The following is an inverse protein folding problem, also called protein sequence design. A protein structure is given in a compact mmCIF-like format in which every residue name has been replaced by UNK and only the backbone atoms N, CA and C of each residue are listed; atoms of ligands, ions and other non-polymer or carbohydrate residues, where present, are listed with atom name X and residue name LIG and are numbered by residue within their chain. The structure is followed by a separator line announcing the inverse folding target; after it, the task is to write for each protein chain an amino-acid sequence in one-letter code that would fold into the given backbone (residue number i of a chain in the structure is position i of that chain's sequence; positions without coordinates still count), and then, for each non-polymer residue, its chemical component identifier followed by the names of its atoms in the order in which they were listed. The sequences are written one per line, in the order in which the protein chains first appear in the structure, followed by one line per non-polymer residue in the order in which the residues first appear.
data_IF_769411181760
#
_entry.id   IF_769411181760
#
_cell.length_a   1.000
_cell.length_b   1.000
_cell.length_c   1.000
_cell.angle_alpha   90.00
_cell.angle_beta   90.00
_cell.angle_gamma   90.00
#
_symmetry.space_group_name_H-M   'P 1'
#
loop_
_entity.id
_entity.type
_entity.pdbx_description
1 polymer ?
#
# COMPACT_ATOMS: atom_id res chain seq x y z
N UNK A 1 7.15 -35.23 -0.39
CA UNK A 1 7.78 -36.27 -0.95
C UNK A 1 6.15 -37.04 -1.12
N UNK A 2 6.21 -37.53 -2.84
CA UNK A 2 4.71 -38.35 -2.80
C UNK A 2 4.79 -39.99 -2.38
N UNK A 3 3.43 -40.39 -1.75
CA UNK A 3 4.01 -41.30 -1.42
C UNK A 3 3.96 -42.96 -2.51
N UNK A 4 4.59 -43.50 -2.79
CA UNK A 4 5.23 -44.67 -3.58
C UNK A 4 3.87 -44.86 -4.68
N UNK A 5 3.99 -44.94 -6.09
CA UNK A 5 2.94 -45.74 -6.86
C UNK A 5 2.07 -43.82 -6.70
N UNK A 6 2.54 -42.86 -6.47
CA UNK A 6 1.58 -41.47 -6.66
C UNK A 6 2.07 -41.32 -8.23
N UNK A 7 1.07 -40.63 -9.33
CA UNK A 7 1.43 -39.63 -10.67
C UNK A 7 0.84 -38.46 -10.48
N UNK A 8 2.00 -37.38 -11.31
CA UNK A 8 1.95 -36.37 -11.35
C UNK A 8 1.41 -35.71 -12.81
N UNK A 9 0.04 -34.69 -12.88
CA UNK A 9 0.41 -34.08 -14.54
C UNK A 9 0.26 -32.98 -14.39
N UNK A 10 1.33 -32.00 -14.40
CA UNK A 10 2.72 -32.70 -15.26
C UNK A 10 3.51 -33.56 -14.18
N UNK A 11 3.99 -34.26 -15.17
CA UNK A 11 5.33 -34.99 -14.12
C UNK A 11 6.12 -34.72 -13.20
N UNK A 12 6.72 -35.16 -12.14
CA UNK A 12 7.66 -34.20 -11.20
C UNK A 12 8.93 -34.26 -11.61
N UNK A 13 9.59 -32.80 -11.67
CA UNK A 13 10.27 -32.33 -12.22
C UNK A 13 10.68 -31.65 -13.75
N UNK A 14 9.25 -31.14 -14.15
CA UNK A 14 8.45 -30.96 -15.67
C UNK A 14 8.99 -29.50 -15.61
N UNK A 15 9.76 -29.12 -16.15
CA UNK A 15 9.52 -27.76 -16.68
C UNK A 15 8.39 -27.29 -17.11
N UNK A 16 7.48 -26.18 -16.49
CA UNK A 16 5.93 -25.95 -16.56
C UNK A 16 6.38 -24.33 -16.62
N UNK A 17 5.91 -24.16 -17.84
CA UNK A 17 5.08 -22.71 -18.24
C UNK A 17 3.87 -22.30 -17.71
N UNK A 18 4.44 -21.47 -16.61
CA UNK A 18 3.32 -20.42 -15.43
C UNK A 18 2.88 -19.23 -15.91
N UNK A 19 2.65 -18.58 -17.11
CA UNK A 19 2.56 -17.40 -18.00
C UNK A 19 1.02 -17.50 -17.50
N UNK A 20 0.54 -18.46 -17.45
CA UNK A 20 -1.15 -18.88 -16.96
C UNK A 20 -1.27 -19.97 -15.92
N UNK A 21 -2.53 -20.01 -14.82
CA UNK A 21 -2.45 -20.72 -13.84
C UNK A 21 -2.70 -21.98 -14.54
N UNK A 22 -1.66 -23.31 -14.07
CA UNK A 22 -1.69 -24.50 -14.58
C UNK A 22 -2.31 -25.59 -13.31
N UNK A 23 -2.86 -26.32 -13.92
CA UNK A 23 -3.74 -27.56 -13.21
C UNK A 23 -2.90 -28.80 -12.87
N UNK A 24 -2.49 -29.06 -11.78
CA UNK A 24 -1.36 -30.13 -11.34
C UNK A 24 -2.62 -31.37 -10.78
N UNK A 25 -2.65 -32.15 -11.49
CA UNK A 25 -3.37 -33.65 -11.13
C UNK A 25 -2.48 -34.46 -10.35
N UNK A 26 -2.50 -34.52 -9.01
CA UNK A 26 -1.94 -35.62 -8.50
C UNK A 26 -3.18 -37.16 -7.94
N UNK A 27 -2.51 -38.23 -8.58
CA UNK A 27 -3.41 -39.35 -8.97
C UNK A 27 -2.48 -40.40 -7.65
N UNK A 28 -3.16 -41.12 -6.70
CA UNK A 28 -3.01 -42.00 -5.90
C UNK A 28 -3.80 -43.19 -6.10
N UNK A 29 -3.50 -44.49 -6.47
CA UNK A 29 -4.54 -45.51 -7.01
C UNK A 29 -5.51 -45.17 -7.57
N UNK A 30 -6.95 -44.92 -7.55
CA UNK A 30 -8.04 -44.86 -8.10
C UNK A 30 -8.78 -43.36 -7.89
N UNK A 31 -7.89 -42.58 -6.71
CA UNK A 31 -8.23 -40.90 -6.10
C UNK A 31 -7.10 -39.51 -6.85
N UNK A 32 -7.90 -38.95 -7.55
CA UNK A 32 -7.09 -37.90 -7.84
C UNK A 32 -7.89 -36.43 -7.46
N UNK A 33 -6.49 -35.43 -7.28
CA UNK A 33 -6.66 -34.43 -6.78
C UNK A 33 -6.18 -33.52 -7.92
N UNK A 34 -6.85 -31.99 -7.89
CA UNK A 34 -6.89 -31.35 -8.69
C UNK A 34 -6.13 -29.81 -8.05
N UNK A 35 -4.50 -29.33 -8.41
CA UNK A 35 -4.57 -28.36 -7.32
C UNK A 35 -4.17 -26.81 -8.95
N UNK A 36 -4.87 -26.10 -9.26
CA UNK A 36 -4.48 -24.88 -9.34
C UNK A 36 -3.37 -24.23 -9.14
N UNK A 37 -2.56 -23.89 -9.54
CA UNK A 37 -1.10 -23.31 -9.32
C UNK A 37 -0.97 -22.07 -10.23
N UNK A 38 -0.92 -20.99 -9.20
CA UNK A 38 -0.29 -20.22 -10.01
C UNK A 38 0.80 -19.16 -9.59
N UNK A 39 1.98 -19.20 -10.40
CA UNK A 39 2.99 -18.34 -10.01
C UNK A 39 3.40 -17.39 -10.53
N UNK A 40 3.14 -16.21 -9.22
CA UNK A 40 3.02 -14.61 -9.41
C UNK A 40 4.86 -14.08 -9.35
N UNK A 41 5.37 -14.27 -10.96
CA UNK A 41 6.39 -13.43 -10.61
C UNK A 41 6.90 -12.46 -10.53
N UNK A 42 6.85 -12.02 -8.88
CA UNK A 42 7.39 -10.91 -7.89
C UNK A 42 8.62 -10.55 -8.94
N UNK A 43 8.69 -9.24 -9.89
CA UNK A 43 10.24 -8.53 -9.58
C UNK A 43 10.45 -7.59 -8.86
N UNK A 44 11.00 -7.88 -7.81
CA UNK A 44 11.16 -7.38 -6.88
C UNK A 44 10.90 -6.08 -6.64
N UNK A 45 9.44 -5.14 -6.25
CA UNK A 45 9.68 -3.71 -6.57
C UNK A 45 10.12 -2.92 -6.21
N UNK A 46 10.81 -1.97 -7.02
CA UNK A 46 11.68 -0.64 -6.03
C UNK A 46 10.73 0.07 -5.19
N UNK A 47 9.34 0.03 -5.36
CA UNK A 47 8.60 0.83 -5.02
C UNK A 47 7.13 0.27 -4.71
N UNK A 48 6.39 0.13 -4.12
CA UNK A 48 5.02 -0.68 -3.42
C UNK A 48 4.10 0.45 -3.35
N UNK A 49 2.67 0.05 -4.17
CA UNK A 49 1.79 0.69 -3.37
C UNK A 49 0.95 -0.36 -2.83
N UNK A 50 0.61 -0.02 -1.43
CA UNK A 50 -0.19 -0.96 -0.76
C UNK A 50 -1.35 -0.61 -0.75
N UNK A 51 -2.62 -1.29 -0.57
CA UNK A 51 -4.06 -1.65 -0.29
C UNK A 51 -4.48 -2.26 0.39
N UNK A 52 -6.46 -2.27 0.79
CA UNK A 52 -7.12 -3.06 1.47
C UNK A 52 -7.91 -4.13 0.48
N UNK A 53 -7.74 -3.64 -0.70
CA UNK A 53 -8.52 -4.57 -2.22
C UNK A 53 -7.17 -5.49 -2.48
N UNK A 54 -8.17 -6.36 -2.92
CA UNK A 54 -6.97 -7.91 -3.12
C UNK A 54 -6.42 -7.31 -4.66
N UNK A 55 -7.10 -6.37 -5.51
CA UNK A 55 -6.60 -6.11 -6.48
C UNK A 55 -6.53 -4.74 -6.80
N UNK A 56 -5.65 -4.00 -7.72
CA UNK A 56 -5.64 -2.17 -8.17
C UNK A 56 -7.00 -1.99 -8.12
N UNK A 57 -7.73 -2.60 -9.00
CA UNK A 57 -9.39 -2.35 -9.72
C UNK A 57 -10.41 -2.10 -8.57
N UNK A 58 -9.72 -3.13 -7.62
CA UNK A 58 -10.60 -3.36 -6.34
C UNK A 58 -10.89 -2.08 -5.46
N UNK A 59 -9.80 -1.38 -5.49
CA UNK A 59 -9.50 0.53 -4.58
C UNK A 59 -10.86 0.95 -4.72
N UNK A 60 -11.07 1.79 -3.74
CA UNK A 60 -12.18 3.00 -3.85
C UNK A 60 -10.91 3.49 -4.69
N UNK A 61 -12.24 5.01 -4.86
CA UNK A 61 -12.03 5.84 -6.41
C UNK A 61 -10.34 6.67 -6.19
N UNK A 62 -10.16 7.14 -4.97
CA UNK A 62 -9.37 7.66 -4.30
C UNK A 62 -8.04 7.17 -4.44
N UNK A 63 -7.52 5.71 -3.92
CA UNK A 63 -6.69 5.01 -3.53
C UNK A 63 -6.60 3.99 -4.68
N UNK A 64 -7.13 4.23 -5.73
CA UNK A 64 -7.10 3.59 -7.27
C UNK A 64 -6.06 5.07 -8.17
N UNK A 65 -6.81 6.51 -7.75
CA UNK A 65 -6.40 6.94 -8.30
C UNK A 65 -4.78 7.62 -8.29
N UNK A 66 -4.46 7.28 -6.84
CA UNK A 66 -3.10 7.53 -6.31
C UNK A 66 -2.60 6.35 -6.59
N UNK A 67 -2.86 4.91 -6.78
CA UNK A 67 -1.96 3.93 -6.96
C UNK A 67 -1.69 3.80 -8.07
N UNK A 68 -2.60 4.03 -9.29
CA UNK A 68 -2.43 4.44 -10.87
C UNK A 68 -1.61 5.54 -10.90
N UNK A 69 -1.43 6.98 -10.31
CA UNK A 69 -0.22 7.86 -10.48
C UNK A 69 1.26 7.19 -10.23
N UNK A 70 0.97 6.86 -9.14
CA UNK A 70 2.52 5.96 -8.68
C UNK A 70 3.39 4.67 -10.03
N UNK A 71 2.06 3.96 -10.19
CA UNK A 71 2.99 2.56 -11.23
C UNK A 71 2.96 3.67 -12.46
N UNK A 72 2.40 4.59 -12.84
CA UNK A 72 2.70 5.01 -14.06
C UNK A 72 3.66 5.80 -14.21
N UNK A 73 4.16 6.68 -12.70
CA UNK A 73 5.12 7.77 -12.49
C UNK A 73 6.54 7.70 -11.78
N UNK A 74 6.35 6.07 -11.26
CA UNK A 74 7.60 6.05 -10.98
C UNK A 74 8.05 4.40 -10.85
N UNK A 75 9.48 4.48 -11.87
CA UNK A 75 9.77 2.97 -12.07
C UNK A 75 9.84 2.34 -11.05
N UNK A 76 9.66 1.11 -12.06
CA UNK A 76 9.48 -0.26 -11.20
C UNK A 76 8.23 -0.39 -9.79
N UNK A 77 7.23 0.67 -10.07
CA UNK A 77 6.74 0.50 -8.54
C UNK A 77 5.48 -0.36 -9.07
N UNK A 78 4.51 -1.15 -8.30
CA UNK A 78 4.21 -1.66 -8.14
C UNK A 78 2.68 -1.96 -7.06
N UNK A 79 1.72 -2.38 -7.79
CA UNK A 79 0.61 -2.85 -6.28
C UNK A 79 0.61 -3.87 -6.06
N UNK A 80 0.20 -4.18 -4.81
CA UNK A 80 0.27 -5.19 -3.25
C UNK A 80 -1.02 -5.31 -2.48
N UNK A 81 -1.78 -6.01 -2.38
CA UNK A 81 -2.89 -6.18 -1.06
C UNK A 81 -1.90 -6.23 -0.36
N UNK A 82 -2.68 -6.17 1.37
CA UNK A 82 -1.95 -6.53 2.62
C UNK A 82 -2.02 -7.81 3.00
N UNK A 83 -2.80 -8.57 2.24
CA UNK A 83 -3.31 -10.20 1.99
C UNK A 83 -1.78 -10.91 1.09
N UNK A 84 -1.48 -10.20 0.11
CA UNK A 84 -0.21 -10.75 -0.29
C UNK A 84 0.63 -10.39 0.83
N UNK A 85 1.48 -9.50 1.03
CA UNK A 85 2.35 -9.38 2.21
C UNK A 85 2.21 -9.93 3.59
N UNK A 86 1.18 -10.15 3.95
CA UNK A 86 0.57 -10.82 4.86
C UNK A 86 1.22 -12.34 4.91
N UNK A 87 0.98 -13.07 3.72
CA UNK A 87 0.97 -14.30 3.22
C UNK A 87 2.67 -14.47 2.33
N UNK A 88 3.30 -13.60 2.27
CA UNK A 88 5.11 -14.01 2.09
C UNK A 88 4.70 -14.09 0.66
N UNK A 89 3.73 -13.49 -0.62
CA UNK A 89 3.67 -13.18 -1.82
C UNK A 89 4.56 -12.22 -2.41
N UNK A 90 4.85 -11.20 -1.57
CA UNK A 90 5.30 -10.02 -1.96
C UNK A 90 6.96 -10.18 -1.02
N UNK A 91 8.02 -10.17 -1.97
CA UNK A 91 9.00 -9.81 -1.68
C UNK A 91 9.62 -8.00 -1.51
N UNK A 92 10.12 -7.83 -0.10
CA UNK A 92 10.01 -6.39 0.34
C UNK A 92 11.78 -6.25 0.27
N UNK A 93 12.70 -7.46 -0.32
CA UNK A 93 14.12 -6.96 0.49
C UNK A 93 14.29 -6.06 -0.55
N UNK A 94 14.36 -5.71 -1.78
CA UNK A 94 14.82 -4.58 -2.31
C UNK A 94 14.18 -3.31 -2.81
N UNK A 95 12.49 -3.37 -1.45
CA UNK A 95 11.46 -2.39 -1.86
C UNK A 95 12.47 -1.30 -1.00
N UNK A 96 12.25 -0.15 -1.38
CA UNK A 96 12.80 1.41 -0.89
C UNK A 96 11.93 1.73 -0.24
N UNK A 97 10.30 2.09 -1.45
CA UNK A 97 9.26 2.46 -0.46
C UNK A 97 7.93 1.95 -0.44
N UNK A 98 7.17 2.21 0.19
CA UNK A 98 5.94 1.64 0.23
C UNK A 98 4.88 3.15 0.73
N UNK A 99 4.06 3.26 -0.22
CA UNK A 99 2.82 3.87 -0.20
C UNK A 99 1.97 3.28 0.55
N UNK A 100 0.93 3.57 1.16
CA UNK A 100 -0.42 3.56 1.30
C UNK A 100 -1.22 4.54 1.33
N UNK A 101 -2.06 5.22 0.95
CA UNK A 101 -3.28 6.19 0.92
C UNK A 101 -4.37 5.59 1.46
N UNK A 102 -4.86 5.98 2.61
CA UNK A 102 -6.24 5.58 2.94
C UNK A 102 -7.44 6.44 3.20
N UNK A 103 -8.05 6.48 2.25
CA UNK A 103 -9.87 7.53 2.24
C UNK A 103 -10.73 6.26 3.21
N UNK A 104 -11.31 6.90 3.86
CA UNK A 104 -12.43 6.61 4.80
C UNK A 104 -13.98 7.78 4.68
N UNK A 105 -14.73 7.29 4.41
CA UNK A 105 -16.18 8.30 4.41
C UNK A 105 -16.42 8.02 5.99
N UNK A 106 -16.43 9.50 6.12
CA UNK A 106 -16.97 10.02 7.17
C UNK A 106 -15.54 9.74 8.01
N UNK A 107 -14.72 9.18 7.72
CA UNK A 107 -13.61 10.12 8.87
C UNK A 107 -13.37 8.53 9.63
N UNK A 108 -12.34 8.63 10.60
CA UNK A 108 -11.94 7.74 11.63
C UNK A 108 -11.10 9.11 12.88
N UNK A 109 -11.32 8.70 14.03
CA UNK A 109 -10.57 10.02 15.30
C UNK A 109 -10.27 9.08 16.12
N UNK A 110 -9.70 7.65 16.42
CA UNK A 110 -9.36 6.51 16.54
C UNK A 110 -8.98 5.36 16.30
N UNK A 111 -7.66 4.72 17.01
CA UNK A 111 -7.14 3.71 16.71
C UNK A 111 -7.93 2.77 16.52
N UNK A 112 -9.15 2.46 17.60
CA UNK A 112 -9.98 1.45 17.09
C UNK A 112 -10.89 1.40 16.24
N UNK A 113 -11.56 2.83 15.71
CA UNK A 113 -12.37 2.64 14.76
C UNK A 113 -11.11 2.49 12.93
N UNK A 114 -10.02 2.81 12.95
CA UNK A 114 -8.91 2.27 12.31
C UNK A 114 -8.96 1.04 12.31
N UNK A 115 -8.56 0.27 13.33
CA UNK A 115 -8.64 -1.18 13.23
C UNK A 115 -9.92 -1.40 12.51
N UNK A 116 -11.14 -1.16 13.07
CA UNK A 116 -12.13 -1.76 12.30
C UNK A 116 -12.35 -1.37 10.66
N UNK A 117 -11.60 -0.32 10.68
CA UNK A 117 -11.70 -0.18 8.96
C UNK A 117 -10.79 -0.67 8.27
N UNK A 118 -9.63 -0.93 8.84
CA UNK A 118 -8.54 -1.31 8.09
C UNK A 118 -8.19 -2.64 8.62
N UNK A 119 -9.04 -3.80 8.90
CA UNK A 119 -8.99 -4.42 9.48
C UNK A 119 -7.78 -6.02 8.55
N UNK A 120 -8.15 -5.79 7.44
CA UNK A 120 -7.06 -6.48 6.32
C UNK A 120 -5.50 -6.06 7.00
N UNK A 121 -5.13 -5.12 7.00
CA UNK A 121 -3.76 -4.28 7.20
C UNK A 121 -3.53 -4.63 8.42
N UNK A 122 -3.87 -5.35 9.35
CA UNK A 122 -3.65 -5.77 10.89
C UNK A 122 -2.55 -7.10 10.76
N UNK A 123 -2.97 -8.03 9.56
CA UNK A 123 -2.50 -9.40 9.07
C UNK A 123 -1.25 -9.24 8.62
N UNK A 124 -0.62 -8.10 8.05
CA UNK A 124 0.24 -7.41 7.47
C UNK A 124 1.39 -7.30 8.59
N UNK A 125 1.09 -6.42 9.39
CA UNK A 125 1.72 -5.66 10.79
C UNK A 125 3.05 -6.26 10.82
N UNK A 126 3.40 -6.92 11.21
CA UNK A 126 4.69 -7.91 11.41
C UNK A 126 5.67 -8.17 10.51
N UNK A 127 5.22 -8.24 9.18
CA UNK A 127 6.31 -8.18 8.30
C UNK A 127 6.80 -6.57 7.57
N UNK A 128 5.65 -5.65 7.85
CA UNK A 128 5.56 -4.35 7.38
C UNK A 128 6.74 -3.56 8.30
N UNK A 129 6.48 -3.82 9.74
CA UNK A 129 7.21 -3.74 11.06
C UNK A 129 8.86 -4.16 10.54
N UNK A 130 8.76 -5.20 10.29
CA UNK A 130 9.93 -5.42 9.85
C UNK A 130 11.18 -5.03 8.88
N UNK A 131 10.06 -4.88 7.88
CA UNK A 131 10.31 -3.71 6.53
C UNK A 131 11.19 -2.57 6.93
N UNK A 132 10.09 -1.94 8.02
CA UNK A 132 10.76 -0.51 8.54
C UNK A 132 11.72 -0.52 9.32
N UNK A 133 11.90 -1.43 10.49
CA UNK A 133 12.93 -1.95 11.42
C UNK A 133 13.91 -1.96 10.50
N UNK A 134 14.20 -2.88 9.42
CA UNK A 134 14.98 -2.69 8.36
C UNK A 134 15.43 -1.56 7.80
N UNK A 135 15.23 -0.28 7.63
CA UNK A 135 15.26 1.17 7.22
C UNK A 135 14.60 1.12 6.05
N UNK A 136 13.20 0.11 5.54
CA UNK A 136 12.40 1.16 4.38
C UNK A 136 11.85 1.83 5.07
N UNK A 137 11.37 2.53 3.63
CA UNK A 137 10.23 3.53 4.14
C UNK A 137 9.01 3.32 4.23
N UNK A 138 8.18 4.41 4.39
CA UNK A 138 6.63 4.42 4.22
C UNK A 138 6.41 6.25 3.99
N UNK A 139 5.45 6.37 3.16
CA UNK A 139 4.72 7.35 2.42
C UNK A 139 3.09 6.96 3.22
N UNK A 140 2.73 7.48 4.39
CA UNK A 140 1.23 7.24 4.84
C UNK A 140 0.61 8.31 4.96
N UNK A 141 -0.40 8.58 3.94
CA UNK A 141 -1.13 9.77 3.72
C UNK A 141 -2.71 9.73 4.28
N UNK A 142 -3.49 10.25 4.65
CA UNK A 142 -5.14 10.24 4.52
C UNK A 142 -4.98 9.34 6.33
N UNK A 143 -5.79 9.00 6.28
CA UNK A 143 -5.90 8.04 7.56
C UNK A 143 -4.99 6.75 7.39
N UNK A 144 -4.34 6.41 6.41
CA UNK A 144 -3.41 5.50 6.81
C UNK A 144 -2.18 6.04 7.49
N UNK A 145 -1.95 7.30 8.10
CA UNK A 145 -0.68 7.57 9.00
C UNK A 145 -1.45 6.85 10.52
N UNK A 146 -2.71 6.38 10.89
CA UNK A 146 -2.59 5.88 11.93
C UNK A 146 -1.78 4.57 11.86
N UNK A 147 -1.25 3.75 10.81
CA UNK A 147 -0.49 2.77 10.82
C UNK A 147 1.03 2.76 11.45
N UNK A 148 1.47 4.56 11.67
CA UNK A 148 2.50 4.25 11.93
C UNK A 148 2.44 4.44 13.91
N UNK A 149 1.48 4.06 14.25
CA UNK A 149 1.66 3.26 15.50
C UNK A 149 1.10 2.08 15.47
N UNK A 150 1.04 1.25 14.36
CA UNK A 150 1.19 -0.81 14.38
C UNK A 150 2.93 -0.75 14.00
N UNK A 151 3.14 -0.20 13.31
CA UNK A 151 4.57 0.10 12.80
C UNK A 151 5.68 0.38 14.34
N UNK A 152 5.07 1.24 14.88
CA UNK A 152 5.71 1.19 16.28
C UNK A 152 6.68 2.63 16.00
N UNK A 153 6.68 3.30 15.02
CA UNK A 153 7.27 4.59 14.63
C UNK A 153 6.66 5.80 15.20
N UNK A 154 5.60 5.94 15.77
CA UNK A 154 5.26 6.51 17.24
C UNK A 154 4.17 5.81 18.01
N UNK A 155 4.38 6.49 19.35
CA UNK A 155 3.30 6.01 20.18
C UNK A 155 2.08 6.14 20.40
N UNK A 156 1.26 5.31 21.10
CA UNK A 156 -0.25 4.96 21.27
C UNK A 156 -0.38 6.46 22.02
N UNK A 157 -1.20 7.05 21.68
CA UNK A 157 -2.04 8.16 21.53
C UNK A 157 -1.61 9.98 20.99
N UNK A 158 -0.51 9.18 20.36
CA UNK A 158 0.44 10.49 19.34
C UNK A 158 -0.20 9.73 18.08
N UNK A 159 -1.23 9.46 17.53
CA UNK A 159 -2.23 9.57 16.17
C UNK A 159 -2.76 10.48 15.77
N UNK A 160 -2.76 10.39 14.59
CA UNK A 160 -3.03 12.17 13.70
C UNK A 160 -4.45 12.74 14.11
N UNK A 161 -5.02 12.10 15.17
CA UNK A 161 -6.02 13.04 15.64
C UNK A 161 -6.13 13.45 16.78
N UNK A 162 -5.48 13.29 17.36
CA UNK A 162 -4.64 14.26 17.86
C UNK A 162 -3.97 15.43 17.44
N UNK A 163 -3.68 15.53 16.73
CA UNK A 163 -3.22 16.85 15.71
C UNK A 163 -4.22 17.56 15.05
N UNK A 164 -5.41 17.04 15.07
CA UNK A 164 -6.31 18.59 14.55
C UNK A 164 -6.10 19.40 15.51
N UNK A 165 -6.12 20.62 15.24
CA UNK A 165 -5.53 21.84 15.47
C UNK A 165 -5.60 22.88 14.53
N UNK A 166 -6.72 24.11 14.48
CA UNK A 166 -6.10 25.42 14.12
C UNK A 166 -6.57 25.19 12.34
N UNK A 167 -6.38 24.58 11.87
CA UNK A 167 -5.96 24.76 10.48
C UNK A 167 -7.27 25.30 9.91
N UNK A 168 -9.03 25.21 10.65
CA UNK A 168 -10.21 25.21 10.31
C UNK A 168 -10.38 26.72 10.38
N UNK A 169 -9.23 27.26 11.27
CA UNK A 169 -9.45 28.52 11.62
C UNK A 169 -8.89 29.93 11.59
N UNK A 170 -8.07 29.19 10.11
CA UNK A 170 -7.18 29.78 9.57
C UNK A 170 -7.87 30.89 8.16
N UNK A 171 -8.74 31.71 8.06
CA UNK A 171 -9.56 32.72 7.22
C UNK A 171 -9.16 33.03 6.04
N UNK A 172 -8.00 33.62 6.56
CA UNK A 172 -7.08 34.57 5.93
C UNK A 172 -5.62 34.28 5.43
N UNK A 173 -5.69 32.44 5.04
CA UNK A 173 -4.87 32.19 3.91
C UNK A 173 -5.13 32.00 2.15
N UNK A 174 -4.30 32.96 1.80
CA UNK A 174 -4.63 33.29 0.77
C UNK A 174 -4.51 32.22 -0.63
N UNK A 175 -5.82 32.05 -1.03
CA UNK A 175 -6.08 30.27 -1.70
C UNK A 175 -6.92 29.36 -0.84
N UNK A 176 -7.57 29.70 0.49
CA UNK A 176 -8.11 28.67 1.48
C UNK A 176 -7.08 28.25 2.40
N UNK A 177 -7.69 27.51 3.41
CA UNK A 177 -7.36 27.14 4.54
C UNK A 177 -6.38 25.91 4.59
N UNK A 178 -6.33 25.43 3.64
CA UNK A 178 -5.30 23.89 3.00
C UNK A 178 -4.21 24.81 2.62
N UNK A 179 -3.89 25.83 2.10
CA UNK A 179 -2.54 26.08 1.37
C UNK A 179 -1.60 25.94 2.68
N UNK A 180 -0.17 25.81 1.55
CA UNK A 180 0.71 25.87 2.78
C UNK A 180 1.76 26.84 1.94
N UNK A 181 2.21 27.78 3.15
CA UNK A 181 3.61 29.12 2.83
C UNK A 181 4.68 27.75 2.97
N UNK A 182 5.39 27.79 1.86
CA UNK A 182 7.10 27.73 1.60
C UNK A 182 7.90 29.15 2.49
N UNK A 183 8.24 28.67 3.99
CA UNK A 183 8.98 29.43 4.36
C UNK A 183 10.70 29.24 4.57
N UNK A 184 10.58 27.92 5.08
CA UNK A 184 12.26 27.05 4.98
C UNK A 184 12.05 26.32 3.81
N UNK A 185 13.81 25.88 3.42
CA UNK A 185 13.80 24.69 2.90
C UNK A 185 13.04 24.69 1.61
N UNK A 186 12.82 25.74 0.69
CA UNK A 186 12.37 26.26 -0.46
C UNK A 186 12.80 25.75 -1.78
N UNK A 187 14.03 25.53 -1.60
CA UNK A 187 14.91 24.36 -2.71
C UNK A 187 14.88 23.01 -2.45
N UNK A 188 13.74 22.64 -1.95
CA UNK A 188 13.76 20.69 -1.45
C UNK A 188 12.91 20.04 -2.38
N UNK A 189 13.38 19.05 -2.86
CA UNK A 189 13.25 18.47 -4.27
C UNK A 189 11.86 18.11 -4.23
N UNK A 190 10.93 17.81 -2.69
CA UNK A 190 9.54 17.94 -2.36
C UNK A 190 9.05 18.68 -3.22
N UNK A 191 9.21 20.06 -3.22
CA UNK A 191 8.63 20.93 -3.90
C UNK A 191 8.66 21.07 -5.46
N UNK A 192 9.82 20.15 -6.18
CA UNK A 192 9.45 20.33 -7.57
C UNK A 192 8.54 19.97 -8.05
N UNK A 193 8.26 20.83 -8.89
CA UNK A 193 6.98 20.45 -10.00
C UNK A 193 5.39 20.66 -9.15
N UNK A 194 5.79 21.26 -8.05
CA UNK A 194 4.21 21.53 -7.56
C UNK A 194 3.74 23.32 -7.86
N UNK A 195 2.52 23.16 -8.03
CA UNK A 195 2.24 24.44 -8.25
C UNK A 195 2.16 25.69 -7.03
N UNK A 196 2.79 26.57 -7.29
CA UNK A 196 2.78 27.74 -6.44
C UNK A 196 2.25 29.04 -6.92
N UNK A 197 2.51 29.96 -5.97
CA UNK A 197 2.26 31.16 -6.47
C UNK A 197 2.89 32.22 -5.33
N UNK A 198 3.98 32.63 -5.74
CA UNK A 198 4.82 32.98 -4.53
C UNK A 198 5.42 32.52 -4.06
N UNK A 199 4.94 32.21 -2.73
CA UNK A 199 5.90 31.84 -1.40
C UNK A 199 4.60 30.54 -0.99
N UNK A 200 3.59 30.59 -1.80
CA UNK A 200 2.14 30.09 -1.03
C UNK A 200 2.29 28.42 -2.35
N UNK A 201 2.29 27.19 -1.48
CA UNK A 201 2.00 26.10 -2.17
C UNK A 201 0.16 25.82 -2.17
N UNK A 202 0.09 25.41 -3.06
CA UNK A 202 -1.45 25.15 -3.15
C UNK A 202 -1.65 23.82 -3.35
N UNK A 203 -2.36 22.98 -2.18
CA UNK A 203 -2.60 21.99 -1.71
C UNK A 203 -4.23 21.41 -3.20
N UNK A 204 -4.79 22.36 -3.36
CA UNK A 204 -5.76 21.87 -4.21
C UNK A 204 -5.95 22.60 -5.37
N UNK A 205 -6.59 22.38 -6.38
CA UNK A 205 -7.31 23.34 -7.47
C UNK A 205 -8.13 23.67 -6.99
N UNK A 206 -8.50 24.88 -7.68
CA UNK A 206 -9.48 25.87 -7.80
C UNK A 206 -11.00 25.03 -7.72
N UNK A 207 -10.82 23.84 -8.11
CA UNK A 207 -12.34 23.20 -8.63
C UNK A 207 -12.54 21.96 -7.54
N UNK A 208 -12.03 22.05 -6.52
CA UNK A 208 -12.08 20.74 -5.65
C UNK A 208 -13.05 21.38 -4.37
N UNK A 209 -14.15 21.08 -4.78
CA UNK A 209 -15.61 20.80 -3.71
C UNK A 209 -15.02 20.01 -2.90
N UNK A 210 -15.12 20.58 -1.58
CA UNK A 210 -15.28 19.35 -0.12
C UNK A 210 -16.48 18.40 -0.28
#
# INVERSE_FOLDING_TARGET
TYKDGTVSEPENGAVVDFTNPVDFKVTYKTSTSVYKVTVIASDNPAALYIGLATSLEGLGSEEFTAASWMIENVADAQYASFDDIAAGRVDLSECQVIWWHLHIDGGIDNLDKFDAAAGASLGAVAKLKEYYNNGGHFLLSRFATYYAVKLGATKDGRNPNNCWGGSETAPEVVGGPWDFRITDHADHPLYDGLITNGDMLYMFDKGYGV
#
